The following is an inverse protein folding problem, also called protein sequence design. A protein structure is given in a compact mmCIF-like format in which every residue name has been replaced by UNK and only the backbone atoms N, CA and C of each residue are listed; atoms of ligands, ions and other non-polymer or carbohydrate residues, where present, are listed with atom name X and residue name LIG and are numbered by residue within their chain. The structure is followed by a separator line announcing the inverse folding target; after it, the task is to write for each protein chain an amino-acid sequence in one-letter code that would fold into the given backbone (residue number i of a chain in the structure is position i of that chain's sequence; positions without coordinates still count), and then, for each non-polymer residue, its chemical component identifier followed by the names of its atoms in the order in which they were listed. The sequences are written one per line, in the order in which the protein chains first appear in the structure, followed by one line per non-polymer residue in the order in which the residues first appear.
data_IF_981052144598
#
_entry.id   IF_981052144598
#
_cell.length_a   1.000
_cell.length_b   1.000
_cell.length_c   1.000
_cell.angle_alpha   90.00
_cell.angle_beta   90.00
_cell.angle_gamma   90.00
#
_symmetry.space_group_name_H-M   'P 1'
#
loop_
_entity.id
_entity.type
_entity.pdbx_description
1 polymer ?
#
# COMPACT_ATOMS: atom_id res chain seq x y z
N UNK A 1 -2.28 -45.42 -27.20
CA UNK A 1 -3.10 -45.04 -26.24
C UNK A 1 -4.21 -44.27 -26.36
N UNK A 2 -5.49 -44.31 -25.54
CA UNK A 2 -6.77 -43.53 -26.33
C UNK A 2 -6.13 -41.90 -26.34
N UNK A 3 -6.54 -41.44 -27.28
CA UNK A 3 -6.21 -39.62 -26.68
C UNK A 3 -6.85 -39.49 -25.70
N UNK A 4 -6.44 -39.25 -25.04
CA UNK A 4 -6.41 -38.24 -23.93
C UNK A 4 -7.22 -36.87 -24.51
N UNK A 5 -8.65 -36.33 -24.04
CA UNK A 5 -9.21 -34.91 -24.54
C UNK A 5 -9.23 -34.31 -23.48
N UNK A 6 -8.29 -33.03 -23.57
CA UNK A 6 -8.45 -32.22 -22.42
C UNK A 6 -9.66 -31.05 -22.91
N UNK A 7 -10.48 -31.65 -21.33
CA UNK A 7 -11.94 -30.70 -21.50
C UNK A 7 -11.60 -29.16 -20.27
N UNK A 8 -11.83 -27.98 -21.27
CA UNK A 8 -11.79 -27.07 -20.39
C UNK A 8 -13.33 -26.79 -19.83
N UNK A 9 -13.47 -26.47 -18.35
CA UNK A 9 -14.58 -25.87 -17.92
C UNK A 9 -14.91 -24.68 -18.30
N UNK A 10 -16.32 -24.12 -18.81
CA UNK A 10 -16.62 -23.27 -19.34
C UNK A 10 -16.27 -22.17 -18.23
N UNK A 11 -14.97 -20.95 -18.95
CA UNK A 11 -14.74 -19.57 -18.03
C UNK A 11 -16.79 -18.72 -17.91
N UNK A 12 -16.23 -18.35 -16.50
CA UNK A 12 -17.18 -16.99 -16.83
C UNK A 12 -16.90 -16.01 -17.74
N UNK A 13 -17.45 -15.31 -17.55
CA UNK A 13 -17.37 -13.58 -18.76
C UNK A 13 -16.19 -12.92 -18.36
N UNK A 14 -15.86 -12.90 -16.99
CA UNK A 14 -14.64 -12.29 -16.50
C UNK A 14 -13.24 -12.83 -17.19
N UNK A 15 -13.59 -14.33 -16.77
CA UNK A 15 -12.07 -15.08 -16.90
C UNK A 15 -12.15 -14.80 -18.42
N UNK A 16 -13.24 -15.14 -19.34
CA UNK A 16 -13.10 -15.01 -20.81
C UNK A 16 -12.64 -14.02 -21.22
N UNK A 17 -13.14 -13.01 -21.09
CA UNK A 17 -11.81 -11.48 -21.07
C UNK A 17 -10.66 -11.82 -21.00
N UNK A 18 -10.21 -11.86 -19.73
CA UNK A 18 -8.75 -12.48 -19.28
C UNK A 18 -7.84 -13.56 -20.16
N UNK A 19 -8.92 -14.46 -20.48
CA UNK A 19 -8.20 -15.24 -22.13
C UNK A 19 -8.00 -14.75 -23.16
N UNK A 20 -9.06 -13.96 -23.49
CA UNK A 20 -8.95 -13.06 -24.88
C UNK A 20 -7.94 -11.79 -24.74
N UNK A 21 -7.25 -11.42 -23.25
CA UNK A 21 -6.44 -10.23 -23.51
C UNK A 21 -4.94 -10.34 -23.88
N UNK A 22 -4.59 -9.30 -24.74
CA UNK A 22 -3.37 -9.62 -25.20
C UNK A 22 -2.28 -8.14 -24.90
N UNK A 23 -2.27 -7.49 -24.01
CA UNK A 23 -1.66 -6.33 -23.42
C UNK A 23 -0.54 -6.91 -22.51
N UNK A 24 0.78 -6.23 -22.67
CA UNK A 24 1.32 -6.70 -22.80
C UNK A 24 1.61 -7.17 -20.93
N UNK A 25 1.29 -6.22 -20.08
CA UNK A 25 0.80 -6.23 -18.88
C UNK A 25 -0.98 -6.61 -18.12
N UNK A 26 -1.20 -7.50 -18.16
CA UNK A 26 -2.52 -8.23 -17.68
C UNK A 26 -2.69 -7.97 -16.34
N UNK A 27 -3.12 -7.19 -15.80
CA UNK A 27 -4.18 -7.59 -14.33
C UNK A 27 -5.21 -8.01 -14.32
N UNK A 28 -5.60 -9.18 -13.69
CA UNK A 28 -6.68 -9.91 -13.54
C UNK A 28 -7.00 -10.35 -11.52
N UNK A 29 -8.48 -9.58 -11.22
CA UNK A 29 -8.65 -9.95 -9.71
C UNK A 29 -9.24 -8.87 -8.99
N UNK A 30 -8.73 -8.12 -8.09
CA UNK A 30 -9.37 -7.18 -7.39
C UNK A 30 -10.31 -7.53 -6.20
N UNK A 31 -10.51 -8.89 -6.03
CA UNK A 31 -11.60 -9.39 -5.08
C UNK A 31 -11.32 -10.63 -4.87
N UNK A 32 -11.33 -11.52 -3.34
CA UNK A 32 -11.23 -13.18 -3.60
C UNK A 32 -12.11 -13.72 -3.89
N UNK A 33 -12.40 -15.54 -4.76
CA UNK A 33 -13.54 -16.33 -5.48
C UNK A 33 -13.12 -15.52 -6.54
N UNK A 34 -13.06 -14.64 -7.51
CA UNK A 34 -13.14 -14.22 -8.51
C UNK A 34 -12.49 -15.23 -10.00
N UNK A 35 -11.97 -16.57 -9.09
CA UNK A 35 -11.46 -17.75 -10.42
C UNK A 35 -10.05 -17.45 -10.62
N UNK A 36 -9.44 -16.84 -10.14
CA UNK A 36 -8.12 -16.35 -10.39
C UNK A 36 -6.96 -17.47 -10.84
N UNK A 37 -6.40 -18.21 -10.17
CA UNK A 37 -5.87 -19.51 -10.39
C UNK A 37 -6.52 -20.38 -11.42
N UNK A 38 -7.58 -20.71 -11.72
CA UNK A 38 -8.06 -21.44 -12.98
C UNK A 38 -7.27 -20.76 -14.01
N UNK A 39 -7.92 -18.97 -14.00
CA UNK A 39 -7.59 -18.42 -14.92
C UNK A 39 -6.11 -18.47 -15.50
N UNK A 40 -5.25 -18.76 -14.56
CA UNK A 40 -3.52 -18.63 -14.33
C UNK A 40 -3.34 -20.49 -15.38
N UNK A 41 -3.80 -21.10 -14.83
CA UNK A 41 -3.61 -22.05 -15.32
C UNK A 41 -3.77 -22.93 -16.42
N UNK A 42 -5.03 -22.44 -17.03
CA UNK A 42 -5.58 -22.24 -18.16
C UNK A 42 -4.99 -21.98 -19.12
N UNK A 43 -4.81 -20.44 -18.77
CA UNK A 43 -4.48 -19.67 -19.73
C UNK A 43 -3.00 -19.94 -20.49
N UNK A 44 -2.33 -20.57 -19.18
CA UNK A 44 -0.49 -21.42 -19.30
C UNK A 44 -0.93 -22.53 -20.13
N UNK A 45 -1.41 -23.31 -20.26
CA UNK A 45 -1.79 -24.46 -21.05
C UNK A 45 -2.20 -24.54 -22.37
N UNK A 46 -3.36 -23.23 -21.83
CA UNK A 46 -3.73 -22.72 -23.79
C UNK A 46 -2.60 -22.25 -24.83
N UNK A 47 -1.75 -21.18 -23.99
CA UNK A 47 -0.50 -21.03 -24.56
C UNK A 47 0.63 -21.75 -24.99
N UNK A 48 0.89 -23.21 -23.89
CA UNK A 48 1.21 -24.35 -24.35
C UNK A 48 0.80 -24.67 -25.77
N UNK A 49 -0.47 -25.26 -25.65
CA UNK A 49 -1.20 -25.73 -26.98
C UNK A 49 -0.71 -25.06 -28.16
N UNK A 50 -1.11 -23.32 -28.14
CA UNK A 50 -1.34 -22.63 -29.48
C UNK A 50 0.21 -22.53 -29.72
N UNK A 51 1.14 -22.47 -29.37
CA UNK A 51 2.90 -22.12 -29.26
C UNK A 51 3.97 -23.32 -28.93
N UNK A 52 4.22 -24.59 -29.81
CA UNK A 52 5.01 -25.43 -29.23
C UNK A 52 6.20 -24.71 -29.63
N UNK A 53 7.00 -24.71 -28.10
CA UNK A 53 8.26 -24.44 -27.75
C UNK A 53 8.13 -23.30 -26.85
N UNK A 54 7.06 -22.27 -26.48
CA UNK A 54 6.92 -21.73 -25.55
C UNK A 54 7.02 -21.80 -24.07
N UNK A 55 7.80 -20.85 -23.42
CA UNK A 55 8.53 -20.84 -22.12
C UNK A 55 7.61 -20.12 -21.55
N UNK A 56 6.58 -20.92 -20.56
CA UNK A 56 5.85 -20.00 -19.64
C UNK A 56 5.80 -20.32 -18.27
N UNK A 57 6.27 -19.24 -17.34
CA UNK A 57 7.00 -19.11 -15.86
C UNK A 57 5.56 -18.81 -14.98
N UNK A 58 5.16 -19.52 -14.22
CA UNK A 58 4.43 -19.17 -12.97
C UNK A 58 4.85 -19.01 -11.56
N UNK A 59 4.86 -18.33 -11.18
CA UNK A 59 5.44 -17.60 -9.59
C UNK A 59 4.27 -17.56 -8.55
N UNK A 60 4.86 -17.40 -7.34
CA UNK A 60 4.24 -17.49 -6.19
C UNK A 60 5.41 -16.91 -5.28
N UNK A 61 4.17 -16.20 -3.60
CA UNK A 61 5.33 -15.62 -2.66
C UNK A 61 6.35 -17.19 -2.34
N UNK A 62 5.23 -18.11 -1.91
CA UNK A 62 6.17 -19.62 -1.84
C UNK A 62 6.15 -20.49 -2.47
N UNK A 63 7.08 -21.47 -2.30
CA UNK A 63 6.90 -22.52 -2.78
C UNK A 63 5.65 -23.67 -2.51
N UNK A 64 5.65 -23.80 -1.28
CA UNK A 64 4.51 -24.60 -0.58
C UNK A 64 2.92 -24.22 -1.43
N UNK A 65 2.49 -22.37 -1.06
CA UNK A 65 1.51 -22.39 -2.09
C UNK A 65 1.41 -22.42 -3.73
N UNK A 66 2.57 -22.38 -4.03
CA UNK A 66 2.70 -22.65 -5.61
C UNK A 66 2.11 -24.05 -5.97
N UNK A 67 3.09 -25.24 -5.22
CA UNK A 67 2.59 -26.09 -5.17
C UNK A 67 1.05 -26.72 -4.54
N UNK A 68 0.54 -26.53 -4.24
CA UNK A 68 -0.64 -26.73 -3.52
C UNK A 68 -1.61 -25.59 -4.59
N UNK A 69 -1.31 -24.59 -5.29
CA UNK A 69 -2.21 -23.99 -6.05
C UNK A 69 -2.37 -24.33 -7.44
N UNK A 70 -1.22 -24.50 -8.20
CA UNK A 70 -0.65 -24.77 -9.37
C UNK A 70 -0.29 -26.07 -9.82
N UNK A 71 0.76 -26.52 -8.89
CA UNK A 71 1.71 -27.66 -9.60
C UNK A 71 0.57 -28.89 -9.51
N UNK A 72 0.08 -29.02 -8.35
CA UNK A 72 -0.99 -30.26 -7.76
C UNK A 72 -1.75 -30.44 -8.83
N UNK A 73 -2.43 -29.39 -8.72
CA UNK A 73 -3.65 -29.36 -9.92
C UNK A 73 -3.38 -29.59 -11.06
N UNK A 74 -2.18 -28.81 -11.59
CA UNK A 74 -1.94 -29.26 -13.11
C UNK A 74 -1.61 -30.79 -13.29
N UNK A 75 -0.86 -31.36 -12.05
CA UNK A 75 -0.22 -32.78 -12.45
C UNK A 75 -1.60 -33.70 -12.31
N UNK A 76 -3.03 -33.28 -11.87
CA UNK A 76 -4.17 -33.70 -12.40
C UNK A 76 -4.69 -33.76 -13.59
N UNK A 77 -4.67 -31.98 -14.16
CA UNK A 77 -5.15 -31.94 -15.20
C UNK A 77 -4.38 -32.52 -16.54
N UNK A 78 -3.03 -32.67 -15.98
CA UNK A 78 -2.11 -32.97 -17.42
C UNK A 78 -2.00 -34.18 -17.53
N UNK A 79 -2.36 -34.85 -16.63
CA UNK A 79 -1.88 -36.68 -16.42
C UNK A 79 -2.16 -37.22 -18.03
N UNK A 80 -0.92 -37.44 -18.20
CA UNK A 80 -1.10 -38.26 -19.87
C UNK A 80 -0.88 -37.07 -20.78
N UNK A 81 -0.56 -35.95 -20.88
CA UNK A 81 -0.61 -34.80 -21.58
C UNK A 81 0.65 -34.25 -21.72
N UNK A 82 1.10 -34.22 -20.75
CA UNK A 82 3.04 -33.16 -20.26
C UNK A 82 3.18 -33.62 -19.11
N UNK A 83 4.38 -34.05 -19.15
CA UNK A 83 5.40 -34.88 -18.41
C UNK A 83 5.88 -33.82 -17.46
N UNK A 84 5.63 -33.61 -15.61
CA UNK A 84 6.12 -33.12 -14.67
C UNK A 84 7.87 -33.53 -14.52
N UNK A 85 8.66 -32.66 -14.76
CA UNK A 85 9.89 -32.70 -14.55
C UNK A 85 10.09 -32.09 -12.90
N UNK A 86 10.12 -33.09 -12.02
CA UNK A 86 10.21 -33.06 -10.29
C UNK A 86 11.19 -32.32 -10.03
N UNK A 87 12.47 -32.71 -11.03
CA UNK A 87 13.61 -32.41 -10.31
C UNK A 87 13.91 -30.68 -10.52
N UNK A 88 13.49 -30.13 -11.97
CA UNK A 88 14.03 -29.15 -12.60
C UNK A 88 12.27 -28.15 -12.82
N UNK A 89 11.57 -28.39 -11.78
CA UNK A 89 10.10 -27.98 -11.96
C UNK A 89 9.44 -27.47 -12.40
N UNK A 90 9.00 -28.14 -13.41
CA UNK A 90 8.76 -27.82 -14.93
C UNK A 90 7.39 -28.84 -15.31
N UNK A 91 6.23 -28.38 -16.05
CA UNK A 91 5.97 -29.27 -17.29
C UNK A 91 6.61 -29.12 -18.61
N UNK A 92 6.85 -30.74 -19.10
CA UNK A 92 7.02 -30.54 -20.69
C UNK A 92 5.89 -30.98 -21.42
N UNK A 93 5.75 -30.29 -22.47
CA UNK A 93 4.29 -30.97 -23.59
C UNK A 93 5.08 -31.35 -24.88
N UNK A 94 4.51 -32.37 -25.56
CA UNK A 94 4.88 -33.08 -26.67
C UNK A 94 5.59 -32.23 -27.71
N UNK A 95 4.48 -30.99 -27.62
CA UNK A 95 5.21 -29.79 -28.50
C UNK A 95 6.60 -29.26 -28.19
N UNK A 96 7.28 -28.93 -27.10
CA UNK A 96 8.74 -28.98 -26.58
C UNK A 96 8.32 -27.38 -25.68
N UNK A 97 6.96 -27.27 -25.59
CA UNK A 97 6.58 -26.12 -24.63
C UNK A 97 6.62 -26.89 -22.89
N UNK A 98 7.09 -25.29 -22.25
CA UNK A 98 6.92 -25.79 -20.81
C UNK A 98 6.13 -25.04 -19.86
N UNK A 99 6.03 -25.06 -19.32
CA UNK A 99 5.72 -24.28 -17.79
C UNK A 99 6.53 -24.41 -16.76
N UNK A 100 7.20 -23.44 -16.15
CA UNK A 100 8.05 -23.20 -15.10
C UNK A 100 7.90 -22.73 -14.22
N UNK A 101 7.89 -23.25 -12.58
CA UNK A 101 7.33 -22.64 -11.49
C UNK A 101 8.91 -22.20 -10.56
N UNK A 102 8.60 -21.02 -10.14
CA UNK A 102 9.34 -20.20 -9.46
C UNK A 102 8.46 -19.73 -7.84
N UNK A 103 9.38 -19.16 -7.25
CA UNK A 103 9.01 -18.29 -6.12
C UNK A 103 10.31 -17.33 -5.98
N UNK A 104 9.47 -16.15 -4.65
CA UNK A 104 10.32 -15.51 -4.36
C UNK A 104 9.66 -14.67 -2.91
N UNK A 105 10.12 -15.16 -1.92
CA UNK A 105 10.03 -14.79 -0.51
C UNK A 105 11.15 -13.65 -0.10
N UNK A 106 11.83 -13.84 -0.88
CA UNK A 106 13.15 -12.95 -0.20
C UNK A 106 13.76 -12.28 -1.11
N UNK A 107 14.78 -11.25 -1.14
CA UNK A 107 15.78 -10.64 -2.67
C UNK A 107 17.12 -12.33 -2.79
N UNK A 108 17.23 -13.30 -1.86
CA UNK A 108 17.88 -14.04 -2.33
C UNK A 108 17.58 -15.11 -3.04
N UNK A 109 15.89 -14.99 -3.14
CA UNK A 109 15.33 -15.67 -4.43
C UNK A 109 15.51 -15.47 -5.82
N UNK A 110 15.70 -14.18 -5.71
CA UNK A 110 15.91 -13.47 -7.28
C UNK A 110 17.07 -13.92 -8.47
N UNK A 111 18.17 -15.35 -7.25
CA UNK A 111 19.06 -15.52 -8.06
C UNK A 111 18.91 -16.05 -8.86
N UNK A 112 17.35 -17.34 -8.41
CA UNK A 112 16.83 -18.29 -9.50
C UNK A 112 16.70 -17.71 -11.03
N UNK A 113 16.36 -16.08 -11.25
CA UNK A 113 15.81 -16.33 -11.99
C UNK A 113 16.89 -15.24 -12.94
N UNK A 114 18.07 -15.08 -12.40
CA UNK A 114 19.57 -14.46 -13.10
C UNK A 114 19.87 -14.96 -14.67
N UNK A 115 19.84 -15.07 -15.64
CA UNK A 115 19.90 -15.71 -16.83
C UNK A 115 18.80 -16.03 -17.26
N UNK A 116 17.92 -16.53 -16.41
CA UNK A 116 16.49 -17.07 -17.45
C UNK A 116 16.03 -16.06 -18.67
N UNK A 117 14.98 -17.26 -19.74
CA UNK A 117 14.59 -16.34 -20.57
C UNK A 117 13.39 -16.96 -20.71
N UNK A 118 12.13 -16.10 -20.19
CA UNK A 118 10.41 -17.12 -20.72
C UNK A 118 9.77 -16.07 -21.50
N UNK A 119 8.80 -16.30 -21.84
CA UNK A 119 7.63 -15.81 -22.95
C UNK A 119 6.58 -15.90 -22.53
N UNK A 120 6.73 -15.89 -21.33
CA UNK A 120 5.31 -15.51 -20.68
C UNK A 120 5.06 -15.66 -19.09
N UNK A 121 5.36 -14.66 -18.31
CA UNK A 121 5.30 -14.98 -17.01
C UNK A 121 3.59 -14.35 -16.29
N UNK A 122 3.49 -15.76 -15.17
CA UNK A 122 2.48 -15.32 -14.51
C UNK A 122 2.47 -15.26 -13.16
N UNK A 123 2.50 -13.78 -12.52
CA UNK A 123 2.57 -13.73 -10.86
C UNK A 123 1.01 -14.10 -10.50
N UNK A 124 0.68 -15.06 -9.73
CA UNK A 124 -0.14 -15.27 -9.06
C UNK A 124 0.24 -14.72 -7.45
N UNK A 125 -1.06 -14.48 -7.18
CA UNK A 125 -1.11 -13.34 -5.51
C UNK A 125 0.00 -12.41 -5.89
N UNK A 126 -0.11 -11.52 -7.01
CA UNK A 126 1.37 -10.60 -7.41
C UNK A 126 1.15 -9.20 -6.08
N UNK A 127 0.17 -8.76 -5.56
CA UNK A 127 0.11 -8.25 -4.58
C UNK A 127 1.19 -8.74 -3.33
N UNK A 128 1.85 -9.44 -3.16
CA UNK A 128 2.61 -10.20 -1.80
C UNK A 128 3.94 -10.03 -2.47
N UNK A 129 4.14 -9.50 -3.53
CA UNK A 129 5.51 -9.47 -4.17
C UNK A 129 5.58 -7.67 -3.52
N UNK A 130 7.29 -7.42 -3.62
CA UNK A 130 7.72 -6.28 -4.06
C UNK A 130 7.88 -5.63 -5.04
N UNK A 131 7.48 -4.26 -5.28
CA UNK A 131 7.73 -3.86 -6.79
C UNK A 131 9.18 -4.05 -7.24
N UNK A 132 10.35 -3.76 -6.82
CA UNK A 132 11.66 -4.56 -6.85
C UNK A 132 11.92 -5.73 -7.69
N UNK A 133 11.30 -6.61 -6.89
CA UNK A 133 10.98 -7.89 -7.64
C UNK A 133 10.07 -8.66 -8.97
N UNK A 134 8.96 -7.19 -9.14
CA UNK A 134 8.28 -7.71 -9.71
C UNK A 134 9.17 -7.01 -11.12
N UNK A 135 9.70 -5.76 -10.78
CA UNK A 135 10.70 -5.44 -12.13
C UNK A 135 11.89 -6.13 -12.53
N UNK A 136 12.48 -7.24 -11.16
CA UNK A 136 13.55 -7.52 -11.97
C UNK A 136 13.28 -9.32 -12.71
N UNK A 137 12.06 -9.62 -12.35
CA UNK A 137 11.58 -11.32 -13.00
C UNK A 137 10.87 -10.66 -14.25
N UNK A 138 10.09 -9.62 -14.29
CA UNK A 138 9.62 -9.11 -15.50
C UNK A 138 10.92 -9.14 -16.37
N UNK A 139 11.89 -8.63 -16.16
CA UNK A 139 13.12 -8.73 -17.27
C UNK A 139 13.85 -9.88 -17.67
N UNK A 140 12.94 -10.62 -17.20
CA UNK A 140 13.38 -12.09 -17.75
C UNK A 140 12.40 -12.33 -18.72
N UNK A 141 11.46 -12.15 -18.70
CA UNK A 141 10.16 -11.68 -20.21
C UNK A 141 10.63 -11.31 -21.46
N UNK A 142 12.07 -12.15 -21.69
CA UNK A 142 12.05 -11.58 -23.14
C UNK A 142 12.81 -13.13 -24.19
N UNK A 143 13.69 -12.72 -25.15
CA UNK A 143 13.50 -13.49 -26.33
C UNK A 143 13.53 -13.18 -27.40
N UNK A 144 14.15 -13.61 -28.40
CA UNK A 144 14.36 -13.28 -29.59
C UNK A 144 13.34 -14.22 -30.87
N UNK A 145 12.64 -15.04 -30.22
CA UNK A 145 11.31 -15.88 -31.00
C UNK A 145 10.21 -15.01 -31.50
N UNK A 146 9.55 -15.26 -31.96
CA UNK A 146 8.02 -14.98 -32.27
C UNK A 146 7.06 -14.74 -31.36
N UNK A 147 7.28 -15.88 -30.67
CA UNK A 147 6.36 -15.77 -29.24
C UNK A 147 5.48 -14.47 -28.55
N UNK A 148 4.44 -14.31 -28.01
CA UNK A 148 4.22 -13.31 -27.03
C UNK A 148 5.06 -12.94 -25.93
N UNK A 149 5.36 -12.13 -25.56
CA UNK A 149 6.15 -11.33 -24.56
C UNK A 149 4.71 -10.74 -23.43
N UNK A 150 4.63 -11.39 -22.59
CA UNK A 150 3.49 -10.85 -21.38
C UNK A 150 3.59 -11.66 -20.11
N UNK A 151 3.25 -10.12 -19.56
CA UNK A 151 3.01 -10.75 -17.78
C UNK A 151 1.59 -10.51 -17.57
N UNK A 152 1.57 -11.36 -16.99
CA UNK A 152 0.11 -11.87 -16.15
C UNK A 152 -0.11 -11.40 -14.81
N UNK A 153 -0.76 -10.94 -14.11
CA UNK A 153 -0.72 -10.52 -12.43
C UNK A 153 -2.24 -10.77 -11.78
N UNK A 154 -2.09 -11.82 -11.17
CA UNK A 154 -3.36 -12.05 -10.17
C UNK A 154 -3.34 -11.52 -9.14
N UNK A 155 -4.08 -10.90 -8.53
CA UNK A 155 -4.24 -9.84 -7.29
C UNK A 155 -5.65 -9.64 -6.47
N UNK A 156 -5.14 -9.34 -5.05
CA UNK A 156 -6.19 -8.64 -4.30
C UNK A 156 -5.77 -7.12 -3.80
N UNK A 157 -6.38 -6.61 -3.66
CA UNK A 157 -6.11 -5.45 -2.53
C UNK A 157 -5.08 -5.55 -1.40
N UNK A 158 -4.27 -4.53 -1.36
CA UNK A 158 -3.50 -5.29 -0.31
C UNK A 158 -1.74 -6.16 -0.32
N UNK A 159 -1.08 -5.80 0.66
CA UNK A 159 0.52 -6.58 0.21
C UNK A 159 1.52 -5.03 0.10
N UNK A 160 2.71 -5.87 -0.02
CA UNK A 160 4.02 -5.04 -0.33
C UNK A 160 3.45 -4.27 -1.84
N UNK A 161 3.03 -5.16 -2.88
CA UNK A 161 3.21 -4.85 -4.30
C UNK A 161 1.57 -3.64 -4.65
N UNK A 162 0.93 -3.71 -3.51
CA UNK A 162 -0.07 -2.52 -3.60
C UNK A 162 0.03 -1.56 -3.95
N UNK A 163 1.10 -0.32 -3.74
CA UNK A 163 1.26 0.75 -4.25
C UNK A 163 1.58 0.45 -5.72
N UNK A 164 2.66 -0.54 -6.25
CA UNK A 164 2.49 -0.75 -7.50
C UNK A 164 1.44 -0.89 -8.61
N UNK A 165 0.74 -1.70 -8.07
CA UNK A 165 -0.21 -2.31 -8.55
C UNK A 165 -1.76 -1.17 -8.94
N UNK A 166 -1.93 -0.48 -7.94
CA UNK A 166 -2.60 0.81 -7.77
C UNK A 166 -2.22 1.85 -8.67
N UNK A 167 -0.91 1.97 -8.35
CA UNK A 167 -0.77 3.01 -9.05
C UNK A 167 -0.76 3.12 -11.18
N UNK A 168 -0.38 1.81 -11.33
CA UNK A 168 -0.57 1.31 -12.78
C UNK A 168 -1.78 0.83 -13.45
N UNK A 169 -2.80 0.02 -12.89
CA UNK A 169 -3.83 -0.11 -13.10
C UNK A 169 -5.07 0.21 -12.85
N UNK A 170 -5.17 0.85 -11.77
CA UNK A 170 -6.24 1.80 -11.06
C UNK A 170 -6.55 3.63 -10.96
N UNK A 171 -5.27 3.57 -10.60
CA UNK A 171 -4.78 5.15 -11.30
C UNK A 171 -4.47 5.38 -12.57
N UNK A 172 -4.13 4.44 -12.77
CA UNK A 172 -3.27 4.78 -14.67
C UNK A 172 -2.19 5.80 -14.30
N UNK A 173 -1.28 6.31 -13.27
CA UNK A 173 -0.47 6.89 -13.46
C UNK A 173 0.96 6.14 -13.89
N UNK A 174 1.25 6.88 -15.21
CA UNK A 174 2.77 6.38 -15.82
C UNK A 174 3.71 6.81 -15.10
N UNK A 175 5.12 6.53 -15.50
CA UNK A 175 6.45 7.41 -15.53
C UNK A 175 6.79 7.56 -16.97
N UNK A 176 8.28 8.17 -17.72
CA UNK A 176 8.07 8.65 -18.87
C UNK A 176 8.37 6.98 -19.61
N UNK A 177 8.58 5.68 -19.12
CA UNK A 177 9.22 4.47 -19.54
C UNK A 177 8.00 3.51 -19.67
N UNK A 178 7.07 4.03 -18.97
CA UNK A 178 5.86 3.17 -18.90
C UNK A 178 4.45 3.88 -20.06
N UNK A 179 4.03 3.19 -21.07
CA UNK A 179 3.13 3.07 -21.98
C UNK A 179 1.62 2.49 -21.99
N UNK A 180 0.64 3.56 -21.26
CA UNK A 180 -0.36 3.18 -20.92
C UNK A 180 -1.40 2.14 -22.03
N UNK A 181 -0.88 1.87 -23.38
CA UNK A 181 -1.30 1.06 -23.91
C UNK A 181 -0.71 -0.50 -24.15
N UNK A 182 0.55 -0.79 -22.86
CA UNK A 182 0.57 -2.06 -22.60
C UNK A 182 -0.08 -2.28 -21.32
N UNK A 183 -1.15 -1.77 -20.91
CA UNK A 183 -1.71 -2.29 -19.27
C UNK A 183 -3.26 -1.82 -19.55
N UNK A 184 -3.42 -3.53 -18.58
CA UNK A 184 -5.12 -4.18 -19.02
C UNK A 184 -5.62 -4.17 -17.45
N UNK A 185 -6.30 -3.58 -17.11
CA UNK A 185 -7.13 -4.58 -15.86
C UNK A 185 -8.37 -4.71 -16.01
N UNK A 186 -8.47 -6.10 -15.44
CA UNK A 186 -9.93 -6.19 -15.29
C UNK A 186 -10.56 -6.83 -14.00
N UNK A 187 -11.14 -5.93 -13.53
CA UNK A 187 -11.92 -6.77 -12.11
C UNK A 187 -12.96 -7.78 -12.43
N UNK A 188 -12.33 -8.32 -10.96
CA UNK A 188 -12.67 -10.03 -10.93
C UNK A 188 -13.79 -10.04 -9.62
N UNK A 189 -14.58 -10.17 -9.10
CA UNK A 189 -15.46 -10.38 -8.00
C UNK A 189 -15.87 -11.73 -7.82
N UNK A 190 -16.00 -11.92 -6.40
CA UNK A 190 -16.46 -13.46 -6.39
C UNK A 190 -18.11 -13.90 -6.69
N UNK A 191 -19.25 -12.57 -6.88
CA UNK A 191 -19.85 -12.54 -7.76
C UNK A 191 -19.88 -13.11 -9.23
N UNK A 192 -18.80 -12.60 -9.83
CA UNK A 192 -18.88 -13.11 -11.04
C UNK A 192 -18.75 -14.55 -11.46
N UNK A 193 -18.29 -15.40 -10.07
CA UNK A 193 -18.09 -16.53 -10.20
C UNK A 193 -19.18 -17.59 -9.94
N UNK A 194 -19.91 -17.85 -11.04
CA UNK A 194 -21.19 -18.48 -10.85
C UNK A 194 -21.20 -19.96 -10.35
N UNK A 195 -19.70 -20.45 -11.00
CA UNK A 195 -19.39 -21.71 -10.45
C UNK A 195 -19.18 -21.92 -8.71
N UNK A 196 -18.54 -20.76 -8.26
CA UNK A 196 -18.49 -20.83 -7.09
C UNK A 196 -19.50 -20.58 -6.08
N UNK A 197 -20.23 -19.55 -6.70
CA UNK A 197 -21.71 -19.40 -6.01
C UNK A 197 -22.50 -20.63 -6.20
N UNK A 198 -22.50 -21.19 -6.90
CA UNK A 198 -23.37 -22.44 -7.07
C UNK A 198 -22.96 -23.81 -6.04
N UNK A 199 -21.69 -23.82 -6.14
CA UNK A 199 -21.32 -24.57 -5.36
C UNK A 199 -21.12 -24.46 -3.97
N UNK A 200 -20.92 -23.14 -3.32
CA UNK A 200 -20.61 -22.61 -2.15
C UNK A 200 -21.45 -21.38 -1.90
N UNK A 201 -23.04 -21.82 -2.10
CA UNK A 201 -23.83 -20.66 -1.30
C UNK A 201 -23.71 -19.48 -0.21
N UNK A 202 -22.64 -20.25 0.69
CA UNK A 202 -22.79 -19.51 2.34
C UNK A 202 -21.34 -18.93 2.09
N UNK A 203 -20.51 -18.79 0.69
CA UNK A 203 -19.07 -17.91 0.75
C UNK A 203 -19.41 -16.83 0.38
N UNK A 204 -20.33 -16.55 -0.23
CA UNK A 204 -20.62 -14.47 0.19
C UNK A 204 -21.08 -13.98 1.58
N UNK A 205 -21.77 -14.83 2.37
CA UNK A 205 -22.18 -14.25 3.83
C UNK A 205 -21.06 -14.62 4.55
N UNK A 206 -20.07 -15.64 4.23
CA UNK A 206 -18.13 -15.69 4.95
C UNK A 206 -17.57 -14.16 4.67
N UNK A 207 -17.79 -14.17 3.42
CA UNK A 207 -16.51 -12.64 3.25
C UNK A 207 -17.79 -11.52 3.52
N UNK A 208 -18.88 -11.36 3.99
CA UNK A 208 -19.75 -10.30 4.61
C UNK A 208 -19.53 -9.83 6.11
N UNK A 209 -18.88 -11.48 6.81
CA UNK A 209 -18.65 -11.10 8.39
C UNK A 209 -17.52 -10.86 8.25
N UNK A 210 -16.43 -10.41 7.55
CA UNK A 210 -14.95 -9.98 7.47
C UNK A 210 -15.09 -8.23 8.06
N UNK A 211 -13.96 -8.24 8.70
CA UNK A 211 -14.11 -6.95 9.28
C UNK A 211 -14.25 -5.65 7.97
N UNK A 212 -15.06 -4.42 8.67
CA UNK A 212 -15.45 -3.48 7.14
C UNK A 212 -14.43 -3.36 6.44
N UNK A 213 -13.12 -2.94 6.87
CA UNK A 213 -11.91 -2.55 5.65
C UNK A 213 -11.86 -4.03 5.05
N UNK A 214 -11.76 -5.41 5.37
CA UNK A 214 -11.08 -6.39 4.95
C UNK A 214 -12.06 -6.77 4.06
N UNK A 215 -13.64 -7.06 4.46
CA UNK A 215 -14.39 -6.47 3.40
C UNK A 215 -15.06 -5.64 2.14
N UNK A 216 -14.26 -4.50 2.25
CA UNK A 216 -14.06 -3.38 1.54
C UNK A 216 -13.03 -4.10 0.27
N UNK A 217 -11.76 -4.60 0.61
CA UNK A 217 -11.08 -4.99 -0.18
C UNK A 217 -11.45 -6.23 -0.86
N UNK A 218 -11.67 -7.13 0.22
CA UNK A 218 -12.21 -8.67 -0.26
C UNK A 218 -13.33 -9.03 -1.26
N UNK A 219 -14.18 -8.16 -0.85
CA UNK A 219 -15.76 -8.47 -1.34
C UNK A 219 -16.03 -7.97 -2.29
N UNK A 220 -15.54 -6.50 -2.47
CA UNK A 220 -16.22 -5.62 -2.94
C UNK A 220 -14.69 -5.08 -3.79
N UNK A 221 -13.51 -5.18 -3.78
CA UNK A 221 -12.28 -4.91 -4.80
C UNK A 221 -12.22 -3.79 -4.71
N UNK A 222 -12.51 -3.05 -3.61
CA UNK A 222 -11.57 -1.62 -3.19
C UNK A 222 -10.07 -1.22 -2.73
N UNK A 223 -9.74 -0.78 -3.61
CA UNK A 223 -8.15 -0.43 -3.85
C UNK A 223 -7.76 0.85 -2.43
N UNK A 224 -8.62 1.38 -2.01
CA UNK A 224 -8.73 2.83 -1.10
C UNK A 224 -8.08 1.96 0.19
N UNK A 225 -8.61 0.91 0.34
CA UNK A 225 -8.93 0.25 2.06
C UNK A 225 -8.39 -1.15 1.84
N UNK A 226 -6.98 -1.30 2.34
CA UNK A 226 -6.79 -2.65 2.24
C UNK A 226 -6.12 -2.97 3.62
N UNK A 227 -5.96 -4.34 4.14
CA UNK A 227 -5.31 -4.90 5.50
C UNK A 227 -3.55 -4.64 4.94
N UNK A 228 -3.64 -4.10 6.25
CA UNK A 228 -2.08 -3.81 6.72
C UNK A 228 -1.27 -2.78 6.67
N UNK A 229 -2.19 -1.45 6.30
CA UNK A 229 -2.20 -0.06 6.18
C UNK A 229 -1.97 0.77 7.66
N UNK A 230 -0.76 0.90 8.06
CA UNK A 230 0.13 1.58 8.96
C UNK A 230 -1.42 2.69 9.36
N UNK A 231 -1.51 4.04 8.54
CA UNK A 231 -2.11 5.00 9.29
C UNK A 231 -3.70 4.95 8.34
N UNK A 232 -4.08 3.58 8.98
CA UNK A 232 -5.81 3.84 8.68
C UNK A 232 -6.61 4.09 9.02
N UNK A 233 -6.40 5.47 9.37
CA UNK A 233 -7.27 6.75 9.95
C UNK A 233 -7.11 7.09 8.79
N UNK A 234 -6.44 7.43 8.04
CA UNK A 234 -6.20 8.37 6.84
C UNK A 234 -7.35 8.12 5.96
N UNK A 235 -7.87 9.21 5.43
CA UNK A 235 -8.69 9.43 4.52
C UNK A 235 -8.95 10.74 3.34
N UNK A 236 -9.03 10.32 1.99
CA UNK A 236 -8.60 10.84 0.85
C UNK A 236 -10.31 10.92 0.26
N UNK A 237 -11.07 11.67 0.60
CA UNK A 237 -12.57 11.63 0.16
C UNK A 237 -12.91 12.91 -0.70
N UNK A 238 -12.72 13.48 -1.56
CA UNK A 238 -12.90 14.26 -2.73
C UNK A 238 -14.36 14.72 -2.32
N UNK A 239 -14.93 14.71 -1.82
CA UNK A 239 -16.64 15.07 -1.89
C UNK A 239 -16.84 15.63 -0.42
N UNK A 240 -15.71 15.38 0.51
CA UNK A 240 -16.05 16.29 1.68
C UNK A 240 -14.28 17.50 2.07
N UNK A 241 -14.05 17.89 0.82
CA UNK A 241 -12.63 18.61 0.60
C UNK A 241 -13.44 20.23 1.20
N UNK A 242 -14.32 20.36 1.04
CA UNK A 242 -14.65 21.64 1.81
C UNK A 242 -15.40 21.58 2.95
N UNK A 243 -15.86 20.64 3.22
CA UNK A 243 -16.53 20.48 4.60
C UNK A 243 -15.89 20.02 5.56
N UNK A 244 -14.64 19.55 5.25
CA UNK A 244 -13.74 19.01 6.33
C UNK A 244 -14.54 17.41 7.30
N UNK A 245 -14.85 16.81 6.42
CA UNK A 245 -15.89 15.91 7.38
C UNK A 245 -15.54 14.67 7.07
N UNK A 246 -14.80 13.95 7.76
CA UNK A 246 -14.69 11.97 7.53
C UNK A 246 -13.17 12.19 6.23
N UNK A 247 -12.55 13.50 6.24
CA UNK A 247 -11.41 13.26 4.78
C UNK A 247 -10.29 14.10 5.31
N UNK A 248 -9.44 13.78 5.52
CA UNK A 248 -8.09 14.40 5.89
C UNK A 248 -7.63 15.71 4.69
N UNK A 249 -7.90 15.22 3.53
CA UNK A 249 -7.41 15.82 2.38
C UNK A 249 -8.88 17.20 2.13
N UNK A 250 -7.88 18.35 1.91
CA UNK A 250 -8.48 19.48 2.54
C UNK A 250 -8.66 20.51 1.02
N UNK A 251 -9.87 21.16 0.75
CA UNK A 251 -9.00 22.39 -0.29
C UNK A 251 -8.38 23.74 0.87
N UNK A 252 -7.19 23.71 0.00
CA UNK A 252 -6.79 25.04 0.08
C UNK A 252 -7.16 26.31 0.41
N UNK A 253 -6.97 27.05 1.81
CA UNK A 253 -7.88 27.92 2.37
C UNK A 253 -6.40 29.33 2.44
N UNK A 254 -7.02 30.50 3.07
CA UNK A 254 -6.31 31.50 3.50
C UNK A 254 -5.76 31.12 4.77
N UNK A 255 -4.46 31.46 4.86
CA UNK A 255 -4.20 31.05 6.11
C UNK A 255 -4.01 32.46 7.48
N UNK A 256 -4.78 32.14 8.43
CA UNK A 256 -5.41 33.73 9.68
C UNK A 256 -3.80 33.95 9.57
N UNK A 257 -3.57 35.20 9.77
CA UNK A 257 -2.28 36.29 9.98
C UNK A 257 -1.47 35.74 11.53
N UNK A 258 -2.42 35.15 12.84
CA UNK A 258 -2.55 34.86 13.86
C UNK A 258 -2.28 33.30 14.48
N UNK A 259 -2.26 32.07 13.25
CA UNK A 259 -1.28 31.17 13.08
C UNK A 259 -0.36 30.53 12.87
N UNK A 260 0.30 29.99 13.66
CA UNK A 260 1.51 29.88 14.05
C UNK A 260 1.75 28.61 12.80
N UNK A 261 3.22 29.22 12.49
CA UNK A 261 3.71 28.39 11.42
C UNK A 261 5.09 27.33 11.61
N UNK A 262 5.09 25.85 11.29
CA UNK A 262 6.18 25.52 11.50
C UNK A 262 6.55 24.63 10.19
N UNK A 263 7.58 24.68 9.97
CA UNK A 263 8.59 23.54 8.97
C UNK A 263 9.12 22.13 9.77
N UNK A 264 8.82 21.35 9.64
CA UNK A 264 9.38 19.92 9.82
C UNK A 264 10.05 19.33 8.50
N UNK A 265 11.17 18.53 8.61
CA UNK A 265 12.07 18.08 7.67
C UNK A 265 12.55 16.86 7.62
N UNK A 266 12.78 15.83 7.19
CA UNK A 266 13.73 14.31 6.85
C UNK A 266 14.45 14.60 5.74
N UNK A 267 15.98 14.03 5.72
CA UNK A 267 17.14 14.50 4.79
C UNK A 267 16.95 13.19 4.22
N UNK A 268 17.23 13.61 2.83
CA UNK A 268 17.26 11.95 2.07
C UNK A 268 18.33 12.54 0.87
N UNK A 269 19.11 11.64 0.49
CA UNK A 269 20.09 12.12 -0.90
C UNK A 269 19.65 10.96 -1.65
N UNK A 270 19.58 9.71 -1.95
CA UNK A 270 19.50 8.41 -2.63
C UNK A 270 18.10 8.30 -2.58
N UNK A 271 17.51 8.30 -1.78
CA UNK A 271 16.01 8.21 -1.01
C UNK A 271 15.51 10.48 -1.33
N UNK A 272 14.01 9.95 -1.20
CA UNK A 272 13.62 11.30 -1.27
C UNK A 272 14.04 11.88 0.02
N UNK A 273 13.76 13.48 0.22
CA UNK A 273 13.69 13.96 1.52
C UNK A 273 12.81 14.50 1.52
N UNK A 274 12.07 15.33 2.56
CA UNK A 274 10.63 15.74 2.72
C UNK A 274 11.11 16.65 3.16
N UNK A 275 10.57 18.16 3.26
CA UNK A 275 9.71 19.30 3.83
C UNK A 275 8.15 19.33 3.61
N UNK A 276 7.79 20.02 4.90
CA UNK A 276 6.31 19.75 4.95
C UNK A 276 5.99 21.48 5.95
N UNK A 277 5.31 22.78 5.53
CA UNK A 277 5.33 23.61 6.14
C UNK A 277 3.95 23.45 6.72
N UNK A 278 3.70 23.70 7.82
CA UNK A 278 2.25 23.33 8.84
C UNK A 278 1.80 25.03 9.54
N UNK A 279 0.52 24.81 9.12
CA UNK A 279 -0.18 26.10 9.91
C UNK A 279 -1.04 25.46 11.32
N UNK A 280 -0.87 26.19 12.06
CA UNK A 280 -1.42 25.15 13.38
C UNK A 280 -2.41 26.52 13.95
N UNK A 281 -3.69 25.83 14.17
CA UNK A 281 -5.16 27.01 14.86
C UNK A 281 -4.94 26.95 16.33
N UNK A 282 -5.82 27.90 16.94
CA UNK A 282 -5.73 28.42 18.04
C UNK A 282 -6.20 26.98 19.29
N UNK A 283 -7.48 25.90 18.24
CA UNK A 283 -7.28 25.17 18.97
C UNK A 283 -6.56 23.60 18.52
N UNK A 284 -5.00 23.86 18.27
CA UNK A 284 -4.25 23.01 18.28
C UNK A 284 -4.32 21.68 16.86
N UNK A 285 -5.13 22.52 16.11
CA UNK A 285 -5.48 21.38 14.85
C UNK A 285 -4.41 21.91 14.10
N UNK A 286 -3.66 21.18 13.64
CA UNK A 286 -2.53 20.98 12.55
C UNK A 286 -2.50 20.83 10.92
N UNK A 287 -2.64 21.59 10.02
CA UNK A 287 -3.05 21.86 8.48
C UNK A 287 -1.43 21.89 7.69
N UNK A 288 -1.23 20.61 6.81
CA UNK A 288 -0.31 20.80 6.31
C UNK A 288 -0.57 21.48 4.91
N UNK A 289 -0.09 22.63 4.85
CA UNK A 289 -0.29 23.72 4.34
C UNK A 289 0.66 23.58 2.73
N UNK A 290 1.69 23.16 2.58
CA UNK A 290 2.86 23.19 1.89
C UNK A 290 3.43 22.21 1.81
N UNK A 291 4.51 21.69 0.85
CA UNK A 291 5.48 20.58 1.41
C UNK A 291 6.29 20.72 -0.04
N UNK A 292 7.83 20.22 0.17
CA UNK A 292 8.62 20.09 -0.81
C UNK A 292 9.43 18.61 -0.54
N UNK A 293 9.03 18.14 -1.61
CA UNK A 293 9.39 16.35 -1.66
C UNK A 293 11.04 15.98 -2.96
N UNK A 294 11.56 15.59 -2.53
CA UNK A 294 12.71 15.41 -3.26
C UNK A 294 12.95 13.98 -4.34
N UNK A 295 11.85 13.97 -4.93
CA UNK A 295 11.31 12.53 -5.85
C UNK A 295 11.79 12.72 -7.19
N UNK A 296 12.06 11.72 -7.59
CA UNK A 296 12.47 11.91 -9.58
C UNK A 296 11.14 11.64 -9.83
N UNK A 297 9.90 10.96 -9.42
CA UNK A 297 9.09 10.77 -9.73
C UNK A 297 9.33 8.99 -9.99
N UNK A 298 10.23 8.28 -9.65
CA UNK A 298 10.37 6.32 -9.46
C UNK A 298 9.64 6.54 -7.47
N UNK A 299 9.46 5.19 -7.27
CA UNK A 299 8.97 5.17 -6.33
C UNK A 299 10.32 5.01 -5.10
N UNK A 300 10.63 5.67 -3.94
CA UNK A 300 11.43 5.90 -3.09
C UNK A 300 13.00 6.14 -4.13
N UNK A 301 13.21 7.03 -4.87
CA UNK A 301 14.42 7.39 -5.33
C UNK A 301 14.50 9.44 -5.49
N UNK A 302 15.10 9.53 -4.58
CA UNK A 302 15.72 10.79 -4.36
C UNK A 302 16.64 11.65 -5.62
N UNK A 303 15.86 13.23 -5.28
CA UNK A 303 16.77 13.48 -6.80
C UNK A 303 17.92 14.11 -6.66
N UNK A 304 18.87 13.73 -5.11
CA UNK A 304 20.09 13.33 -5.45
C UNK A 304 20.78 14.99 -5.03
N UNK A 305 19.66 16.17 -4.61
CA UNK A 305 20.54 17.37 -4.67
C UNK A 305 21.41 17.54 -3.47
N UNK A 306 22.19 18.28 -3.67
CA UNK A 306 22.88 18.62 -2.33
C UNK A 306 22.85 19.29 -1.23
N UNK A 307 23.09 19.43 -0.26
CA UNK A 307 22.53 20.67 1.29
C UNK A 307 22.20 21.78 0.56
N UNK A 308 22.92 22.30 0.24
CA UNK A 308 22.98 23.90 -0.42
C UNK A 308 21.65 24.05 -0.84
N UNK A 309 21.41 23.36 -2.44
CA UNK A 309 20.54 23.14 -3.54
C UNK A 309 19.20 23.01 -3.03
N UNK A 310 19.07 22.21 -1.53
CA UNK A 310 17.49 21.52 -1.03
C UNK A 310 17.19 22.93 -0.07
N UNK A 311 18.36 23.66 1.07
CA UNK A 311 18.14 24.38 1.64
C UNK A 311 17.92 26.05 1.01
N UNK A 312 18.35 26.41 0.00
CA UNK A 312 18.53 27.21 -1.10
C UNK A 312 17.04 27.88 -1.51
N UNK A 313 16.41 25.77 -1.89
CA UNK A 313 14.96 25.78 -2.45
C UNK A 313 13.85 26.26 -1.56
N UNK A 314 14.10 25.91 -0.23
CA UNK A 314 13.54 25.97 1.01
C UNK A 314 13.49 27.69 1.30
N UNK A 315 14.57 27.98 1.15
CA UNK A 315 14.58 29.60 1.78
C UNK A 315 13.68 30.50 0.38
N UNK A 316 14.05 29.81 -0.61
CA UNK A 316 13.14 30.87 -1.96
C UNK A 316 11.59 30.34 -1.67
N UNK A 317 11.05 28.91 -1.37
CA UNK A 317 10.04 29.43 -1.07
C UNK A 317 9.02 30.57 0.11
N UNK A 318 9.80 30.00 1.06
CA UNK A 318 9.74 30.73 2.82
C UNK A 318 9.27 32.21 2.44
N UNK A 319 10.10 32.75 1.43
CA UNK A 319 10.40 34.32 1.07
C UNK A 319 9.10 34.71 -0.24
N UNK A 320 8.70 33.52 -0.98
CA UNK A 320 7.90 33.69 -1.95
C UNK A 320 6.90 33.34 -1.89
N UNK A 321 6.59 32.18 -1.26
CA UNK A 321 4.90 31.27 -1.32
C UNK A 321 4.22 32.40 0.10
N UNK A 322 2.93 32.57 -1.33
CA UNK A 322 1.51 33.64 -0.47
C UNK A 322 1.73 32.99 1.24
N UNK A 323 1.29 31.86 1.57
CA UNK A 323 1.15 31.58 2.78
C UNK A 323 1.97 31.64 3.97
N UNK A 324 3.68 31.73 3.39
CA UNK A 324 4.65 31.67 4.39
C UNK A 324 5.49 33.03 4.31
N UNK A 325 5.21 33.72 3.32
CA UNK A 325 6.04 35.42 3.35
C UNK A 325 6.12 36.05 4.37
N UNK A 326 7.10 36.39 4.86
CA UNK A 326 6.86 37.38 5.73
C UNK A 326 6.84 36.51 7.08
N UNK A 327 6.64 35.50 7.43
CA UNK A 327 5.83 34.91 8.82
C UNK A 327 7.06 34.20 9.33
N UNK A 328 6.51 34.15 10.83
CA UNK A 328 7.91 33.82 11.71
C UNK A 328 7.66 32.00 11.38
N UNK A 329 9.13 30.91 11.07
CA UNK A 329 9.21 29.87 10.76
C UNK A 329 10.12 29.18 11.43
N UNK A 330 9.10 27.96 12.58
CA UNK A 330 9.56 27.46 13.57
C UNK A 330 10.29 25.98 12.93
N UNK A 331 11.87 25.67 12.84
CA UNK A 331 11.96 24.74 12.11
C UNK A 331 12.09 23.30 12.96
N UNK A 332 11.81 22.59 12.51
CA UNK A 332 12.14 21.05 13.18
C UNK A 332 12.36 19.96 12.15
N UNK A 333 13.64 19.31 12.80
CA UNK A 333 14.48 18.54 11.45
C UNK A 333 14.79 16.92 12.52
N UNK A 334 14.79 15.78 11.75
CA UNK A 334 15.82 14.96 12.22
C UNK A 334 17.14 15.22 12.88
N UNK A 335 17.20 14.40 14.07
CA UNK A 335 18.87 14.77 14.99
C UNK A 335 20.10 14.44 13.91
N UNK A 336 20.08 13.55 13.12
CA UNK A 336 20.95 13.07 12.21
C UNK A 336 21.52 14.30 11.60
N UNK A 337 20.63 15.32 10.65
CA UNK A 337 21.34 16.58 10.15
C UNK A 337 22.24 17.25 10.99
N UNK A 338 22.58 17.15 12.43
CA UNK A 338 23.78 17.72 12.46
C UNK A 338 24.90 17.07 13.09
N UNK A 339 24.61 15.56 12.88
CA UNK A 339 26.17 14.33 12.67
C UNK A 339 26.71 15.32 11.79
N UNK A 340 27.99 15.62 11.95
CA UNK A 340 29.38 15.95 10.81
C UNK A 340 30.18 14.83 10.69
N UNK A 341 30.54 13.91 9.71
CA UNK A 341 31.32 13.03 9.85
C UNK A 341 32.51 13.69 9.03
N UNK A 342 32.44 15.01 8.65
CA UNK A 342 33.85 15.92 7.58
C UNK A 342 33.58 17.03 7.79
N UNK A 343 33.08 18.17 9.28
CA UNK A 343 34.08 19.30 9.49
C UNK A 343 32.39 20.12 9.20
N UNK A 344 31.08 20.11 8.28
CA UNK A 344 30.04 20.72 8.46
C UNK A 344 28.81 20.05 8.57
N UNK A 345 27.81 20.20 9.10
CA UNK A 345 27.24 19.37 9.08
C UNK A 345 25.83 19.83 8.02
N UNK A 346 25.13 19.15 8.32
CA UNK A 346 23.76 19.27 7.15
C UNK A 346 23.02 20.53 7.56
N UNK A 347 23.12 20.83 8.78
CA UNK A 347 21.74 22.06 9.51
C UNK A 347 22.71 23.17 9.80
N UNK A 348 24.29 23.36 9.47
CA UNK A 348 25.37 24.56 9.39
C UNK A 348 24.92 24.97 7.81
N UNK A 349 24.75 23.91 7.35
CA UNK A 349 24.32 24.35 5.51
C UNK A 349 23.07 25.03 5.82
N UNK A 350 22.02 24.55 5.98
CA UNK A 350 20.86 25.00 6.67
C UNK A 350 20.70 26.39 7.09
N UNK A 351 21.71 26.72 8.06
CA UNK A 351 21.71 28.38 8.53
C UNK A 351 22.58 28.91 7.90
N UNK A 352 23.35 28.99 7.03
CA UNK A 352 23.79 29.73 5.99
C UNK A 352 22.81 30.33 5.16
N UNK A 353 21.63 29.49 4.44
CA UNK A 353 20.94 29.96 3.70
C UNK A 353 19.51 30.52 4.45
N UNK A 354 20.20 30.35 5.97
CA UNK A 354 19.26 30.86 6.71
C UNK A 354 17.84 30.57 7.00
N UNK A 355 17.41 28.84 6.93
CA UNK A 355 16.47 28.10 7.32
C UNK A 355 17.39 27.19 8.58
N UNK A 356 16.41 27.63 9.62
CA UNK A 356 16.85 27.14 11.10
C UNK A 356 16.22 26.02 11.46
N UNK A 357 16.89 24.53 12.15
CA UNK A 357 15.82 24.34 12.69
C UNK A 357 16.23 23.56 14.01
N UNK A 358 15.48 23.27 15.06
CA UNK A 358 15.41 22.58 16.26
C UNK A 358 15.50 21.11 15.77
N UNK A 359 16.09 20.03 16.91
CA UNK A 359 16.44 18.85 16.71
C UNK A 359 15.24 18.07 16.68
N UNK A 360 14.37 17.41 16.20
CA UNK A 360 13.46 16.70 16.51
C UNK A 360 13.64 15.31 17.31
N UNK A 361 12.48 15.11 18.14
CA UNK A 361 12.16 13.89 19.08
C UNK A 361 12.63 12.57 17.75
N UNK A 362 13.53 11.82 17.81
CA UNK A 362 13.24 10.42 16.83
C UNK A 362 12.83 9.52 17.73
N UNK A 363 12.47 9.09 18.54
CA UNK A 363 11.26 7.98 19.11
C UNK A 363 10.38 7.68 18.28
N UNK A 364 10.31 6.87 17.53
CA UNK A 364 9.32 6.32 16.03
C UNK A 364 8.01 5.94 16.89
N UNK A 365 8.16 4.85 17.82
CA UNK A 365 6.63 4.30 18.29
C UNK A 365 6.03 5.13 18.94
N UNK A 366 6.36 6.20 20.14
CA UNK A 366 5.28 7.49 20.91
C UNK A 366 5.03 8.16 19.50
N UNK A 367 6.15 8.41 18.23
CA UNK A 367 6.44 9.61 17.35
C UNK A 367 4.70 9.29 16.56
N UNK A 368 4.26 7.94 15.71
CA UNK A 368 3.62 7.12 15.28
C UNK A 368 2.10 7.42 16.13
N UNK A 369 2.01 7.21 17.29
CA UNK A 369 0.73 7.05 18.04
C UNK A 369 0.72 8.75 18.48
N UNK A 370 1.43 9.87 18.06
CA UNK A 370 0.99 11.00 17.81
C UNK A 370 0.10 11.35 16.02
N UNK A 371 0.71 10.72 15.37
CA UNK A 371 0.10 10.65 14.63
C UNK A 371 -1.17 10.16 14.06
N UNK A 372 -1.23 8.91 14.38
CA UNK A 372 -2.70 8.33 14.66
C UNK A 372 -3.51 9.40 15.44
N UNK A 373 -3.31 10.13 16.90
CA UNK A 373 -3.97 10.94 17.08
C UNK A 373 -4.65 11.70 16.73
N UNK A 374 -3.76 12.29 15.94
CA UNK A 374 -4.20 13.77 14.69
C UNK A 374 -5.31 13.42 13.84
N UNK A 375 -5.00 11.77 13.12
CA UNK A 375 -5.78 11.05 12.26
C UNK A 375 -7.09 11.12 12.89
N UNK A 376 -7.05 10.46 13.91
CA UNK A 376 -8.50 9.85 14.63
C UNK A 376 -9.73 11.06 14.28
N UNK A 377 -10.62 10.61 13.76
CA UNK A 377 -11.91 11.29 13.43
C UNK A 377 -12.73 11.65 14.90
N UNK A 378 -12.97 12.15 15.66
CA UNK A 378 -13.92 12.52 16.17
C UNK A 378 -15.34 12.05 15.69
N UNK A 379 -16.84 11.76 16.80
CA UNK A 379 -18.11 11.70 16.07
C UNK A 379 -18.94 12.28 14.92
N UNK A 380 -18.20 13.80 15.32
CA UNK A 380 -18.75 14.72 13.80
C UNK A 380 -18.04 14.60 12.84
N UNK A 381 -16.67 13.73 12.50
CA UNK A 381 -15.87 13.51 11.66
C UNK A 381 -14.79 14.59 11.45
N UNK A 382 -14.05 14.88 12.60
CA UNK A 382 -13.43 16.19 12.60
C UNK A 382 -11.91 15.76 13.20
N UNK A 383 -11.08 15.67 12.39
CA UNK A 383 -9.73 15.53 13.01
C UNK A 383 -8.95 16.53 13.32
N UNK A 384 -7.49 16.32 14.02
CA UNK A 384 -6.66 17.07 14.62
C UNK A 384 -5.72 16.87 13.27
N UNK A 385 -5.56 16.80 12.23
CA UNK A 385 -4.72 16.99 10.79
C UNK A 385 -5.21 16.49 9.94
N UNK A 386 -5.58 18.25 9.11
CA UNK A 386 -5.43 18.18 7.73
C UNK A 386 -4.56 18.26 6.82
N UNK A 387 -4.93 17.62 5.42
CA UNK A 387 -3.66 18.45 4.53
C UNK A 387 -4.45 19.09 3.43
N UNK A 388 -3.71 19.70 3.12
CA UNK A 388 -3.86 20.18 1.96
C UNK A 388 -3.70 19.57 0.46
N UNK A 389 -4.49 19.77 -0.84
CA UNK A 389 -4.63 18.90 -1.67
C UNK A 389 -3.50 18.78 -2.74
N UNK A 390 -2.58 20.17 -2.32
CA UNK A 390 -1.46 20.27 -3.20
C UNK A 390 -0.26 19.32 -2.50
N UNK A 391 -0.25 19.01 -1.29
CA UNK A 391 0.42 17.99 -0.07
C UNK A 391 0.55 16.84 -1.40
N UNK A 392 0.86 16.51 -2.40
CA UNK A 392 0.44 15.48 -3.28
C UNK A 392 1.19 14.31 -2.56
N UNK A 393 2.39 14.43 -2.64
CA UNK A 393 3.62 13.29 -2.14
C UNK A 393 3.37 12.58 -0.78
N UNK A 394 3.02 13.83 -0.01
CA UNK A 394 2.46 13.49 1.00
C UNK A 394 1.45 12.51 1.24
N UNK A 395 0.07 12.69 0.44
CA UNK A 395 -1.44 12.07 0.27
C UNK A 395 -0.95 10.86 -0.46
N UNK A 396 0.04 11.02 -1.33
CA UNK A 396 0.11 9.48 -1.95
C UNK A 396 1.02 8.79 -1.38
N UNK A 397 1.86 8.75 -0.13
CA UNK A 397 2.70 7.94 0.27
C UNK A 397 2.33 7.77 1.44
N UNK A 398 1.77 8.50 2.50
CA UNK A 398 1.06 7.94 3.87
C UNK A 398 0.04 6.85 3.34
N UNK A 399 -0.91 6.37 2.85
CA UNK A 399 -1.83 5.45 3.31
C UNK A 399 -1.43 3.86 2.41
N UNK A 400 -0.12 4.06 1.90
CA UNK A 400 0.44 3.04 1.18
C UNK A 400 1.48 2.51 2.34
N UNK A 401 2.04 2.94 3.64
CA UNK A 401 2.66 2.64 4.57
C UNK A 401 1.66 1.20 5.03
N UNK A 402 3.33 0.27 5.47
CA UNK A 402 2.39 -0.47 6.35
C UNK A 402 3.23 -1.01 7.51
N UNK A 403 2.55 -2.34 8.16
CA UNK A 403 3.70 -2.53 9.32
C UNK A 403 4.62 -3.27 9.42
N UNK A 404 5.83 -3.48 9.79
CA UNK A 404 6.98 -3.97 9.42
C UNK A 404 6.37 -5.34 10.08
N UNK A 405 6.91 -6.20 9.07
CA UNK A 405 6.26 -7.56 8.90
C UNK A 405 7.21 -8.13 10.72
N UNK A 406 8.83 -7.88 10.99
CA UNK A 406 9.20 -8.60 12.39
C UNK A 406 8.68 -7.78 13.42
N UNK A 407 8.15 -6.55 13.36
CA UNK A 407 7.52 -5.52 14.63
C UNK A 407 6.61 -5.00 14.20
N UNK A 408 5.60 -5.69 14.76
CA UNK A 408 3.98 -5.30 14.38
C UNK A 408 3.88 -3.87 15.00
N UNK A 409 4.28 -3.42 15.44
CA UNK A 409 4.15 -1.57 16.49
C UNK A 409 4.64 -0.92 15.43
N UNK A 410 5.62 -1.28 14.70
CA UNK A 410 6.86 0.01 13.95
C UNK A 410 6.00 -0.12 12.31
N UNK A 411 6.92 0.89 11.47
CA UNK A 411 6.26 1.18 10.10
C UNK A 411 7.57 0.57 9.85
N UNK A 412 7.04 -0.04 8.65
CA UNK A 412 8.15 -1.08 7.38
C UNK A 412 8.55 0.14 6.64
N UNK A 413 9.78 0.28 6.94
CA UNK A 413 11.49 1.30 6.52
C UNK A 413 11.84 0.76 5.01
N UNK A 414 10.94 0.16 4.17
CA UNK A 414 11.63 -0.23 2.84
C UNK A 414 10.48 0.35 2.19
N UNK A 415 9.31 1.05 2.74
CA UNK A 415 8.67 1.77 1.58
C UNK A 415 9.24 3.49 1.85
N UNK A 416 8.24 3.77 1.31
CA UNK A 416 8.61 5.38 1.19
C UNK A 416 7.61 6.63 1.91
N UNK A 417 8.84 6.43 3.58
CA UNK A 417 8.14 6.86 4.42
C UNK A 417 8.54 8.26 4.83
N UNK A 418 9.27 9.34 4.03
CA UNK A 418 9.78 9.98 4.22
C UNK A 418 9.32 11.24 4.33
N UNK A 419 7.91 11.18 4.10
CA UNK A 419 6.69 12.47 4.48
C UNK A 419 6.20 12.29 6.18
N UNK A 420 6.23 10.72 6.53
CA UNK A 420 5.75 10.09 7.50
C UNK A 420 6.76 10.46 8.61
N UNK A 421 7.98 10.36 8.46
CA UNK A 421 9.06 10.29 9.33
C UNK A 421 9.11 12.12 9.69
N UNK A 422 9.12 12.40 8.80
CA UNK A 422 8.98 14.22 8.92
C UNK A 422 7.44 14.59 9.07
N UNK A 423 6.61 14.54 9.13
CA UNK A 423 5.69 14.34 10.00
C UNK A 423 5.38 14.10 11.32
N UNK A 424 6.53 13.20 12.00
CA UNK A 424 6.56 12.46 12.87
C UNK A 424 7.00 13.83 13.83
N UNK A 425 8.39 13.96 12.97
CA UNK A 425 8.92 15.27 13.65
C UNK A 425 8.21 16.38 14.24
N UNK A 426 7.37 16.80 13.41
CA UNK A 426 6.50 18.00 13.45
C UNK A 426 5.65 17.35 14.77
N UNK A 427 4.89 16.28 15.30
CA UNK A 427 3.79 15.59 15.80
C UNK A 427 4.91 15.79 17.62
N UNK A 428 5.78 15.62 16.85
CA UNK A 428 6.43 14.94 18.40
C UNK A 428 7.05 16.65 18.99
N UNK A 429 7.80 17.46 18.02
CA UNK A 429 7.76 19.12 18.64
C UNK A 429 6.25 19.73 19.09
N UNK A 430 5.26 18.76 19.32
CA UNK A 430 4.00 19.59 19.16
C UNK A 430 2.58 18.19 19.49
N UNK A 431 3.36 17.53 20.82
CA UNK A 431 2.41 16.10 21.47
C UNK A 431 1.00 16.53 21.88
N UNK A 432 0.07 16.28 21.42
CA UNK A 432 -1.26 16.19 21.93
C UNK A 432 -1.87 14.60 22.94
N UNK A 433 -2.22 15.02 23.93
CA UNK A 433 -2.75 14.05 24.55
C UNK A 433 -4.16 13.10 23.67
N UNK A 434 -4.21 11.97 23.77
CA UNK A 434 -5.05 11.11 22.95
C UNK A 434 -6.62 11.51 23.57
N UNK A 435 -7.53 12.08 22.56
CA UNK A 435 -8.63 11.54 22.71
C UNK A 435 -9.24 10.73 23.75
N UNK A 436 -10.00 11.12 24.99
CA UNK A 436 -10.29 9.23 25.77
C UNK A 436 -11.76 10.13 24.93
N UNK A 437 -11.69 8.74 24.71
CA UNK A 437 -13.77 8.36 24.71
C UNK A 437 -14.17 8.47 25.73
N UNK A 438 -15.33 9.22 25.83
CA UNK A 438 -15.93 9.12 27.13
C UNK A 438 -17.17 8.04 27.05
N UNK A 439 -16.65 6.99 27.89
CA UNK A 439 -17.35 5.40 27.90
C UNK A 439 -18.90 6.03 27.91
N UNK A 440 -19.21 7.04 28.35
CA UNK A 440 -20.44 8.06 28.60
C UNK A 440 -21.18 8.75 27.53
N UNK A 441 -20.52 8.77 26.60
CA UNK A 441 -20.95 9.77 25.71
C UNK A 441 -21.64 9.12 24.37
N UNK A 442 -22.74 9.11 24.44
CA UNK A 442 -23.79 8.59 23.18
C UNK A 442 -24.91 7.03 24.23
N UNK A 443 -24.50 6.89 25.01
CA UNK A 443 -25.25 6.34 26.34
C UNK A 443 -26.47 6.99 26.84
N UNK A 444 -27.66 6.68 26.69
CA UNK A 444 -28.98 6.43 27.36
C UNK A 444 -28.48 6.92 28.79
N UNK A 445 -29.03 7.35 29.75
CA UNK A 445 -29.08 6.90 31.28
C UNK A 445 -29.06 5.98 31.73
N UNK A 446 -30.34 5.14 31.01
CA UNK A 446 -30.79 3.60 31.32
C UNK A 446 -29.65 2.97 31.23
N UNK A 447 -28.48 2.64 29.82
CA UNK A 447 -27.68 2.20 29.22
C UNK A 447 -26.41 2.44 30.51
N UNK A 448 -26.01 3.32 31.01
CA UNK A 448 -25.25 3.91 31.94
C UNK A 448 -25.52 3.10 33.21
N UNK A 449 -26.74 2.85 33.73
CA UNK A 449 -27.22 2.11 34.79
C UNK A 449 -26.61 0.87 34.55
N UNK A 450 -27.39 0.00 33.49
CA UNK A 450 -26.83 -1.23 32.78
C UNK A 450 -25.69 -1.49 33.01
N UNK A 451 -24.82 -1.15 32.25
CA UNK A 451 -23.08 -1.24 31.71
C UNK A 451 -22.71 -1.20 33.69
N UNK A 452 -23.17 -0.25 34.47
CA UNK A 452 -22.49 -0.05 36.21
C UNK A 452 -23.31 -1.83 37.20
N UNK A 453 -24.36 -1.72 36.43
CA UNK A 453 -25.41 -3.03 37.10
C UNK A 453 -24.33 -4.45 36.82
N UNK A 454 -23.37 -4.57 35.36
CA UNK A 454 -22.95 -5.92 34.98
C UNK A 454 -21.08 -5.45 35.53
N UNK A 455 -21.36 -4.33 35.72
CA UNK A 455 -19.46 -4.56 36.35
C UNK A 455 -19.26 -4.48 37.53
N UNK A 456 -20.87 -4.17 38.46
CA UNK A 456 -21.22 -4.40 40.16
C UNK A 456 -21.45 -6.00 40.47
N UNK A 457 -22.10 -6.76 39.31
CA UNK A 457 -22.26 -8.11 39.13
C UNK A 457 -21.03 -9.12 39.55
N UNK A 458 -20.08 -8.26 38.96
CA UNK A 458 -18.54 -8.84 38.94
C UNK A 458 -17.57 -8.60 40.23
N UNK A 459 -18.26 -7.59 41.18
CA UNK A 459 -17.71 -6.76 42.09
C UNK A 459 -18.74 -7.31 42.91
N UNK A 460 -19.62 -7.63 43.38
CA UNK A 460 -20.50 -7.63 44.24
C UNK A 460 -20.39 -9.33 45.24
N UNK A 461 -19.62 -9.13 46.53
CA UNK A 461 -19.83 -9.94 47.26
C UNK A 461 -21.17 -9.64 48.35
N UNK A 462 -22.12 -10.93 48.65
CA UNK A 462 -22.75 -10.80 49.46
C UNK A 462 -22.46 -9.98 50.99
N UNK A 463 -23.04 -9.42 50.82
CA UNK A 463 -22.85 -8.82 52.81
C UNK A 463 -22.18 -7.23 52.79
N UNK A 464 -21.86 -6.64 51.77
CA UNK A 464 -21.55 -5.54 51.51
C UNK A 464 -23.02 -4.10 51.86
N UNK A 465 -23.14 -3.65 52.38
CA UNK A 465 -24.49 -2.54 52.53
C UNK A 465 -23.73 -1.69 52.16
N UNK A 466 -24.22 -0.48 51.19
CA UNK A 466 -24.24 0.69 50.41
C UNK A 466 -24.70 1.56 51.22
N UNK A 467 -23.54 2.30 52.14
CA UNK A 467 -24.60 3.55 53.01
C UNK A 467 -24.50 4.31 52.16
N UNK A 468 -25.25 4.68 51.60
CA UNK A 468 -25.94 6.05 51.08
C UNK A 468 -25.84 7.28 51.88
N UNK A 469 -24.68 8.37 51.50
CA UNK A 469 -25.07 9.57 52.21
C UNK A 469 -25.39 10.39 51.35
N UNK A 470 -25.95 11.47 51.60
CA UNK A 470 -26.93 12.53 51.42
C UNK A 470 -26.15 13.50 50.99
#
# INVERSE_FOLDING_TARGET
MPDKELRMPAPNEKQALALGERHRYVAYGGARGGGKSWFVRWKAVLLCLRFPGIKVLITRRTYKELFNNHIAPLQQMLAGIAEYKSMDKYFRFPGGSTIHFGYCACDADLGQYQGAEYDVWFADEAGQFQESWLVQIDACVRGVNGFPKRTYYTLNPGGPGHGYFKRLFIDRRYTENEHPEDYAFIQALCTDNQALMASQPGYLRSLEKLPGKLRQAWLYGRWDVYEGQFFEEFTDDPRHYADRRFSHVIDPFEIPAGWKIYRSFDWGYHRPFSCGWWAVDYDGTAYRILELYGSTGEPNEGVKWPPDQVFAKIHSIEREHRFLAGKHIIGVADPAIWDAETGESIADTAARHQVYFLPGDNKRLPGWMQLHYRLRFDDQGYALMYVFRNCRAFIRTLPLLQYDDMNSEDLDTDGEDHGADEARYFCMARPIKPRLEDPARGKTRAQLFLDIDEVDKALYRPGMEIINEE
#
